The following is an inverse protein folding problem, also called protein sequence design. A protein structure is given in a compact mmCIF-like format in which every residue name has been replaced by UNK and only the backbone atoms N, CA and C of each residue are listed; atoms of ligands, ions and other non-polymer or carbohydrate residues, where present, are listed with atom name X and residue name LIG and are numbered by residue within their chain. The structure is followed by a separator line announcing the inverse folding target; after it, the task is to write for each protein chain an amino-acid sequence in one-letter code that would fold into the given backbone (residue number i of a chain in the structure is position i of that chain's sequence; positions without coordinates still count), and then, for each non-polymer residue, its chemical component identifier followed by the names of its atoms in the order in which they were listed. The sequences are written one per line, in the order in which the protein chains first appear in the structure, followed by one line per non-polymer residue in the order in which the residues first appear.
data_IF_659398136888
#
_entry.id   IF_659398136888
#
_cell.length_a   1.000
_cell.length_b   1.000
_cell.length_c   1.000
_cell.angle_alpha   90.00
_cell.angle_beta   90.00
_cell.angle_gamma   90.00
#
_symmetry.space_group_name_H-M   'P 1'
#
loop_
_entity.id
_entity.type
_entity.pdbx_description
1 polymer ?
#
# COMPACT_ATOMS: atom_id res chain seq x y z
N UNK A 1 20.50 16.62 -6.59
CA UNK A 1 20.55 14.69 -6.60
C UNK A 1 21.35 13.75 -6.52
N UNK A 2 22.43 14.77 -7.35
CA UNK A 2 23.87 14.04 -7.02
C UNK A 2 24.77 14.03 -5.79
N UNK A 3 24.54 15.31 -5.04
CA UNK A 3 24.76 15.54 -3.97
C UNK A 3 23.84 14.88 -2.75
N UNK A 4 22.63 15.03 -2.69
CA UNK A 4 21.89 13.91 -2.19
C UNK A 4 22.54 12.37 -2.17
N UNK A 5 22.91 11.66 -2.93
CA UNK A 5 24.12 10.55 -3.55
C UNK A 5 24.97 10.78 -2.79
N UNK A 6 25.89 11.32 -2.70
CA UNK A 6 27.06 11.44 -2.18
C UNK A 6 26.78 11.64 -0.39
N UNK A 7 25.75 12.93 0.13
CA UNK A 7 25.53 12.80 0.98
C UNK A 7 25.07 11.54 2.14
N UNK A 8 24.47 10.87 1.30
CA UNK A 8 24.13 9.21 1.95
C UNK A 8 24.84 8.06 1.60
N UNK A 9 26.15 8.68 1.26
CA UNK A 9 27.48 7.55 0.66
C UNK A 9 27.23 6.74 -0.51
N UNK A 10 26.42 7.52 -1.15
CA UNK A 10 26.01 6.53 -2.73
C UNK A 10 27.07 6.53 -3.59
N UNK A 11 28.15 6.53 -3.96
CA UNK A 11 29.29 6.20 -4.62
C UNK A 11 29.86 4.99 -3.79
N UNK A 12 30.08 4.85 -2.62
CA UNK A 12 30.45 3.36 -1.55
C UNK A 12 29.86 2.23 -2.41
N UNK A 13 28.35 2.02 -2.25
CA UNK A 13 27.79 1.17 -2.65
C UNK A 13 27.16 1.15 -4.08
N UNK A 14 26.86 2.32 -5.19
CA UNK A 14 26.67 2.52 -6.46
C UNK A 14 25.14 2.50 -6.39
N UNK A 15 24.87 2.76 -5.35
CA UNK A 15 23.08 3.40 -4.80
C UNK A 15 22.79 3.88 -3.57
N UNK A 16 21.82 4.55 -3.53
CA UNK A 16 21.56 4.86 -2.38
C UNK A 16 19.64 4.78 -1.70
N UNK A 17 18.96 4.08 -1.21
CA UNK A 17 17.80 3.53 -0.54
C UNK A 17 17.35 4.87 0.39
N UNK A 18 16.58 6.12 0.17
CA UNK A 18 15.75 6.34 0.80
C UNK A 18 14.37 6.35 1.49
N UNK A 19 14.26 6.21 3.12
CA UNK A 19 12.44 5.77 3.51
C UNK A 19 12.59 6.48 4.64
N UNK A 20 13.28 7.23 5.14
CA UNK A 20 13.03 8.30 6.47
C UNK A 20 12.13 9.41 5.92
N UNK A 21 11.65 10.25 6.67
CA UNK A 21 10.27 11.08 6.61
C UNK A 21 11.64 12.39 5.87
N UNK A 22 12.50 12.85 6.98
CA UNK A 22 13.52 13.86 6.30
C UNK A 22 13.87 13.50 5.13
N UNK A 23 14.36 12.31 5.11
CA UNK A 23 15.61 11.41 3.44
C UNK A 23 13.90 12.41 2.16
N UNK A 24 12.97 11.73 3.05
CA UNK A 24 12.11 11.74 1.43
C UNK A 24 11.63 13.52 1.22
N UNK A 25 11.66 14.24 1.96
CA UNK A 25 10.73 15.46 2.00
C UNK A 25 12.49 16.67 1.41
N UNK A 26 13.33 15.97 1.69
CA UNK A 26 14.90 16.66 0.98
C UNK A 26 15.20 16.40 -0.71
N UNK A 27 13.98 15.40 -1.37
CA UNK A 27 13.94 14.72 -2.69
C UNK A 27 12.66 15.49 -3.27
N UNK A 28 11.57 15.81 -1.96
CA UNK A 28 10.38 16.70 -2.74
C UNK A 28 10.90 17.73 -2.79
N UNK A 29 11.69 18.88 -2.27
CA UNK A 29 12.24 20.36 -2.06
C UNK A 29 12.81 20.43 -3.22
N UNK A 30 13.86 19.72 -3.98
CA UNK A 30 14.63 19.54 -4.77
C UNK A 30 13.72 19.15 -6.28
N UNK A 31 13.08 18.47 -5.72
CA UNK A 31 11.51 18.42 -7.00
C UNK A 31 11.12 19.44 -7.48
N UNK A 32 10.64 20.36 -6.22
CA UNK A 32 9.64 21.51 -6.35
C UNK A 32 10.22 22.36 -7.06
N UNK A 33 11.74 22.40 -6.27
CA UNK A 33 12.78 23.78 -6.92
C UNK A 33 12.83 23.65 -8.03
N UNK A 34 13.03 22.38 -9.00
CA UNK A 34 13.52 21.92 -10.13
C UNK A 34 12.30 22.39 -10.89
N UNK A 35 11.17 21.91 -10.63
CA UNK A 35 10.03 22.20 -11.17
C UNK A 35 9.53 24.25 -11.69
N UNK A 36 10.15 24.81 -10.68
CA UNK A 36 9.82 26.22 -10.53
C UNK A 36 11.38 26.44 -11.58
N UNK A 37 12.29 26.20 -11.57
CA UNK A 37 13.25 26.59 -12.65
C UNK A 37 12.93 26.41 -13.89
N UNK A 38 12.40 25.20 -14.10
CA UNK A 38 11.65 24.80 -15.32
C UNK A 38 10.77 25.57 -15.88
N UNK A 39 9.67 25.90 -15.42
CA UNK A 39 8.38 26.98 -15.56
C UNK A 39 8.95 28.73 -16.09
N UNK A 40 10.34 28.42 -15.13
CA UNK A 40 10.97 29.96 -15.54
C UNK A 40 11.60 30.26 -16.80
N UNK A 41 12.13 28.71 -17.22
CA UNK A 41 12.94 28.84 -18.57
C UNK A 41 13.08 28.24 -20.01
N UNK A 42 11.40 28.35 -20.00
CA UNK A 42 10.90 27.31 -21.20
C UNK A 42 11.93 27.09 -22.30
N UNK A 43 12.07 25.88 -22.29
CA UNK A 43 12.64 25.52 -23.73
C UNK A 43 12.12 23.82 -23.80
N UNK A 44 11.64 23.43 -24.61
CA UNK A 44 11.06 22.49 -25.39
C UNK A 44 12.05 20.86 -24.87
N UNK A 45 13.13 20.74 -24.70
CA UNK A 45 13.41 19.30 -24.75
C UNK A 45 13.15 19.56 -22.76
N UNK A 46 12.69 20.68 -22.24
CA UNK A 46 12.05 20.74 -20.84
C UNK A 46 11.09 19.72 -20.57
N UNK A 47 10.20 19.62 -21.14
CA UNK A 47 8.64 18.83 -21.09
C UNK A 47 8.29 17.31 -20.53
N UNK A 48 9.59 16.08 -21.65
CA UNK A 48 9.43 15.21 -20.45
C UNK A 48 9.81 15.00 -19.30
N UNK A 49 11.10 16.04 -18.57
CA UNK A 49 11.44 16.11 -17.51
C UNK A 49 10.27 16.67 -16.19
N UNK A 50 9.47 17.64 -16.88
CA UNK A 50 9.04 17.98 -16.21
C UNK A 50 7.94 16.88 -15.62
N UNK A 51 7.08 16.43 -16.57
CA UNK A 51 5.81 15.61 -16.01
C UNK A 51 6.73 14.68 -15.16
N UNK A 52 7.60 13.84 -15.25
CA UNK A 52 8.17 13.31 -14.56
C UNK A 52 8.56 13.85 -13.06
N UNK A 53 9.41 14.87 -13.14
CA UNK A 53 9.20 15.78 -11.64
C UNK A 53 7.90 16.14 -11.02
N UNK A 54 6.90 16.01 -11.67
CA UNK A 54 5.25 16.50 -11.75
C UNK A 54 4.79 14.90 -10.65
N UNK A 55 4.79 13.60 -11.38
CA UNK A 55 4.91 12.70 -10.98
C UNK A 55 5.16 12.37 -9.60
N UNK A 56 6.69 12.49 -9.82
CA UNK A 56 7.34 12.49 -8.60
C UNK A 56 6.77 13.78 -7.32
N UNK A 57 6.26 14.94 -7.45
CA UNK A 57 6.42 15.62 -6.38
C UNK A 57 4.86 15.07 -6.06
N UNK A 58 3.74 14.59 -6.71
CA UNK A 58 2.72 14.61 -6.97
C UNK A 58 2.55 13.12 -5.17
N UNK A 59 3.42 12.14 -6.09
CA UNK A 59 3.56 11.04 -5.00
C UNK A 59 4.57 11.06 -3.74
N UNK A 60 5.35 11.74 -3.84
CA UNK A 60 5.87 12.90 -2.47
C UNK A 60 4.81 13.00 -1.31
N UNK A 61 4.20 14.36 -1.74
CA UNK A 61 2.91 15.00 -1.52
C UNK A 61 2.05 14.49 -1.17
N UNK A 62 1.41 13.41 -1.62
CA UNK A 62 0.17 12.66 -1.68
C UNK A 62 0.23 12.08 -0.18
N UNK A 63 -1.47 12.20 0.47
CA UNK A 63 -1.49 12.60 2.21
C UNK A 63 -0.32 13.43 3.13
N UNK A 64 0.06 14.31 2.45
CA UNK A 64 -0.02 15.95 3.22
C UNK A 64 1.78 15.73 4.12
N UNK A 65 1.65 14.84 4.53
CA UNK A 65 2.89 14.34 5.59
C UNK A 65 3.88 13.01 5.61
N UNK A 66 5.08 12.62 5.76
CA UNK A 66 5.24 11.38 5.72
C UNK A 66 4.91 10.89 5.87
N UNK A 67 3.86 10.08 7.57
CA UNK A 67 3.26 9.59 8.30
C UNK A 67 2.47 8.29 7.70
N UNK A 68 3.02 7.11 8.56
CA UNK A 68 2.74 5.70 8.12
C UNK A 68 3.69 5.21 6.77
N UNK A 69 4.69 6.12 6.47
CA UNK A 69 5.71 6.17 5.12
C UNK A 69 5.73 4.42 4.63
N UNK A 70 4.88 4.46 3.37
CA UNK A 70 4.81 3.30 2.29
C UNK A 70 5.31 4.06 0.92
N UNK A 71 6.66 4.60 1.37
CA UNK A 71 7.49 5.27 0.05
C UNK A 71 8.77 5.09 0.19
N UNK A 72 9.38 4.65 -0.66
CA UNK A 72 10.58 4.50 -1.04
C UNK A 72 11.09 5.67 -1.90
N UNK A 73 12.29 5.84 -2.28
CA UNK A 73 12.86 6.83 -3.09
C UNK A 73 14.63 5.72 -3.06
N UNK A 74 15.19 5.53 -4.56
CA UNK A 74 16.06 4.62 -4.68
C UNK A 74 16.76 5.20 -6.14
N UNK A 75 18.06 6.05 -5.44
CA UNK A 75 19.13 6.00 -6.90
C UNK A 75 20.18 5.66 -7.19
N UNK A 76 20.10 5.03 -8.49
CA UNK A 76 21.37 4.16 -8.76
C UNK A 76 22.45 4.71 -9.70
N UNK A 77 23.59 5.04 -9.41
CA UNK A 77 24.63 5.35 -10.00
C UNK A 77 25.18 4.33 -11.12
N UNK A 78 24.98 5.69 -12.38
CA UNK A 78 25.31 4.94 -13.81
C UNK A 78 26.88 5.68 -14.26
N UNK A 79 27.71 5.28 -14.23
CA UNK A 79 29.06 5.91 -14.87
C UNK A 79 28.87 6.58 -15.65
N UNK A 80 28.92 5.88 -16.83
CA UNK A 80 28.83 5.85 -18.59
C UNK A 80 27.02 5.98 -18.53
N UNK A 81 26.51 6.98 -18.20
CA UNK A 81 25.35 7.28 -18.45
C UNK A 81 24.09 6.65 -18.78
N UNK A 82 22.98 7.16 -19.28
CA UNK A 82 21.50 6.00 -19.72
C UNK A 82 22.09 5.71 -20.57
N UNK A 83 21.71 3.65 -20.29
CA UNK A 83 22.12 3.04 -21.60
C UNK A 83 21.20 3.33 -23.00
N UNK A 84 22.13 3.97 -23.83
CA UNK A 84 21.27 4.20 -25.26
C UNK A 84 20.49 3.15 -25.85
N UNK A 85 19.48 3.35 -26.07
CA UNK A 85 18.34 2.56 -27.08
C UNK A 85 19.60 2.17 -28.46
N UNK A 86 19.15 0.70 -28.89
CA UNK A 86 19.75 0.15 -29.96
C UNK A 86 19.91 1.07 -31.07
N UNK A 87 19.70 2.09 -31.65
CA UNK A 87 19.33 3.24 -32.87
C UNK A 87 20.31 4.32 -33.08
N UNK A 88 21.55 4.65 -32.50
CA UNK A 88 22.06 5.54 -32.55
C UNK A 88 24.14 5.11 -32.72
N UNK A 89 24.59 5.61 -33.86
CA UNK A 89 25.92 5.09 -34.05
C UNK A 89 27.00 6.61 -34.05
N UNK A 90 26.39 7.41 -32.84
CA UNK A 90 27.53 8.01 -32.49
C UNK A 90 28.71 7.72 -31.17
N UNK A 91 29.58 6.79 -31.88
CA UNK A 91 30.15 5.89 -30.98
C UNK A 91 31.41 6.66 -30.27
N UNK A 92 31.43 8.17 -30.05
CA UNK A 92 32.69 8.59 -29.55
C UNK A 92 32.67 9.57 -28.73
N UNK A 93 30.99 9.55 -27.64
CA UNK A 93 31.20 10.78 -26.64
C UNK A 93 31.24 9.92 -25.40
N UNK A 94 31.96 10.12 -24.48
CA UNK A 94 31.72 9.58 -23.14
C UNK A 94 30.78 9.53 -22.56
N UNK A 95 29.40 8.83 -22.39
CA UNK A 95 28.20 8.97 -21.43
C UNK A 95 28.59 9.13 -20.74
N UNK A 96 27.95 11.01 -20.24
CA UNK A 96 28.04 11.48 -18.76
C UNK A 96 27.43 10.91 -17.30
N UNK A 97 28.26 10.94 -16.35
CA UNK A 97 27.55 9.97 -15.28
C UNK A 97 25.90 10.67 -14.77
N UNK A 98 25.06 9.59 -14.87
CA UNK A 98 23.85 10.07 -14.21
C UNK A 98 23.24 8.99 -13.56
N UNK A 99 22.40 9.43 -12.65
CA UNK A 99 21.19 8.83 -11.43
C UNK A 99 19.88 8.38 -12.06
N UNK A 100 19.48 6.65 -12.05
CA UNK A 100 18.61 6.46 -12.26
C UNK A 100 17.51 6.28 -10.60
N UNK A 101 16.14 7.38 -10.88
CA UNK A 101 15.49 7.81 -10.23
C UNK A 101 14.58 6.69 -9.69
N UNK A 102 14.16 5.99 -8.86
CA UNK A 102 13.07 4.92 -8.81
C UNK A 102 12.41 5.46 -7.78
N UNK A 103 11.13 5.16 -7.52
CA UNK A 103 10.34 5.67 -6.86
C UNK A 103 8.98 4.87 -6.43
N UNK A 104 9.22 4.09 -5.61
CA UNK A 104 8.64 3.12 -4.97
C UNK A 104 7.43 3.59 -4.10
N UNK A 105 5.79 3.57 -4.33
CA UNK A 105 5.11 3.78 -3.35
C UNK A 105 3.63 2.84 -3.20
N UNK A 106 3.21 2.67 -2.05
CA UNK A 106 1.65 2.01 -2.15
C UNK A 106 2.06 0.69 -0.37
N UNK A 107 1.25 -0.23 -0.98
CA UNK A 107 1.53 -1.32 0.49
C UNK A 107 0.10 -0.79 1.13
N UNK A 108 -0.91 0.11 0.76
CA UNK A 108 -1.81 0.27 1.47
C UNK A 108 -2.92 0.14 1.16
N UNK A 109 -4.23 -0.49 1.82
CA UNK A 109 -5.45 -0.79 1.11
C UNK A 109 -6.06 0.18 0.49
N UNK A 110 -6.33 0.07 -0.97
CA UNK A 110 -6.79 1.00 -1.83
C UNK A 110 -8.65 1.49 -1.22
N UNK A 111 -8.67 2.51 -1.62
CA UNK A 111 -10.23 2.78 -1.78
C UNK A 111 -11.39 1.77 -2.36
N UNK A 112 -10.73 1.37 -3.58
CA UNK A 112 -11.43 0.56 -4.42
C UNK A 112 -11.30 -0.74 -3.66
N UNK A 113 -10.53 -1.26 -2.99
CA UNK A 113 -10.06 -2.67 -2.13
C UNK A 113 -11.32 -2.72 -1.35
N UNK A 114 -11.38 -1.20 -0.24
CA UNK A 114 -12.18 -1.11 0.78
C UNK A 114 -13.25 -1.77 0.32
N UNK A 115 -13.61 -1.40 -0.65
CA UNK A 115 -15.29 -1.14 -1.17
C UNK A 115 -15.75 -3.09 -1.50
N UNK A 116 -14.56 -3.68 -2.36
CA UNK A 116 -14.89 -4.28 -2.84
C UNK A 116 -14.46 -5.95 -1.49
N UNK A 117 -13.70 -5.38 -0.30
CA UNK A 117 -13.72 -6.29 0.56
C UNK A 117 -15.66 -6.20 1.56
N UNK A 118 -15.99 -4.75 1.28
CA UNK A 118 -17.15 -4.62 2.76
C UNK A 118 -18.34 -5.27 1.18
N UNK A 119 -18.15 -5.25 0.11
CA UNK A 119 -19.16 -5.74 -1.01
C UNK A 119 -19.36 -7.12 -0.86
N UNK A 120 -17.79 -8.17 -0.47
CA UNK A 120 -17.91 -9.18 -0.37
C UNK A 120 -18.49 -9.60 0.71
N UNK A 121 -17.79 -9.12 1.91
CA UNK A 121 -18.60 -9.28 2.86
C UNK A 121 -20.26 -9.32 3.15
N UNK A 122 -20.78 -8.55 2.40
CA UNK A 122 -22.00 -8.22 2.23
C UNK A 122 -23.04 -9.80 1.72
N UNK A 123 -22.41 -9.88 0.56
CA UNK A 123 -22.52 -11.18 -0.22
C UNK A 123 -22.51 -12.73 0.75
N UNK A 124 -21.16 -12.66 1.54
CA UNK A 124 -20.91 -13.40 1.97
C UNK A 124 -22.25 -14.00 3.16
N UNK A 125 -23.09 -12.88 3.94
CA UNK A 125 -24.13 -13.50 4.99
C UNK A 125 -24.95 -14.20 4.24
N UNK A 126 -24.79 -14.62 2.84
CA UNK A 126 -25.95 -15.55 2.57
C UNK A 126 -25.66 -17.23 2.62
N UNK A 127 -24.19 -16.91 3.47
CA UNK A 127 -23.52 -18.73 3.71
C UNK A 127 -24.43 -19.50 4.95
N UNK A 128 -24.91 -18.48 5.82
CA UNK A 128 -26.00 -18.65 7.24
C UNK A 128 -27.24 -18.73 6.66
N UNK A 129 -27.85 -20.08 7.07
CA UNK A 129 -29.42 -20.50 6.80
C UNK A 129 -30.27 -19.52 8.05
N UNK A 130 -31.56 -19.45 7.24
CA UNK A 130 -32.10 -18.74 7.90
C UNK A 130 -32.79 -16.85 7.62
N UNK A 131 -32.06 -16.67 6.75
CA UNK A 131 -32.54 -15.69 6.01
C UNK A 131 -33.15 -15.70 5.00
N UNK A 132 -33.30 -16.37 4.13
CA UNK A 132 -34.42 -17.20 3.51
C UNK A 132 -36.15 -16.97 4.03
N UNK A 133 -36.52 -16.11 3.91
CA UNK A 133 -37.58 -15.82 4.36
C UNK A 133 -38.05 -15.65 2.18
N UNK A 134 -39.15 -16.54 2.09
CA UNK A 134 -39.62 -16.77 0.22
C UNK A 134 -39.16 -15.40 -0.61
N UNK A 135 -38.71 -16.07 -1.60
CA UNK A 135 -38.88 -15.33 -2.84
C UNK A 135 -39.83 -13.68 -2.45
N UNK A 136 -39.30 -12.47 -2.00
CA UNK A 136 -39.85 -11.38 -2.45
C UNK A 136 -38.64 -10.87 -3.16
N UNK A 137 -38.99 -9.70 -4.35
CA UNK A 137 -38.10 -8.92 -4.94
C UNK A 137 -37.82 -7.70 -4.86
N UNK A 138 -36.98 -7.95 -3.21
CA UNK A 138 -36.94 -6.96 -2.31
C UNK A 138 -35.13 -7.59 -1.84
N UNK A 139 -34.29 -8.36 -2.00
CA UNK A 139 -33.22 -8.09 -2.24
C UNK A 139 -31.89 -8.49 -1.17
N UNK A 140 -32.75 -8.81 0.13
CA UNK A 140 -32.55 -8.70 1.61
C UNK A 140 -32.19 -10.76 2.26
N UNK A 141 -31.06 -10.67 1.23
CA UNK A 141 -30.42 -11.74 1.55
C UNK A 141 -30.07 -12.06 2.77
N UNK A 142 -29.38 -13.08 3.63
CA UNK A 142 -28.54 -13.25 4.77
C UNK A 142 -28.86 -12.62 6.22
N UNK A 143 -30.21 -12.06 6.59
CA UNK A 143 -30.65 -12.05 7.88
C UNK A 143 -30.41 -13.04 9.01
N UNK A 144 -30.30 -14.14 8.56
CA UNK A 144 -29.58 -15.46 9.37
C UNK A 144 -28.92 -14.69 10.29
N UNK A 145 -27.21 -14.07 9.72
CA UNK A 145 -26.05 -13.69 10.35
C UNK A 145 -26.49 -13.08 11.14
N UNK A 146 -27.31 -12.07 10.50
CA UNK A 146 -27.26 -10.95 11.26
C UNK A 146 -27.62 -10.84 12.45
N UNK A 147 -28.94 -11.48 12.58
CA UNK A 147 -29.46 -11.95 13.78
C UNK A 147 -28.82 -12.99 15.18
N UNK A 148 -28.25 -13.78 14.47
CA UNK A 148 -27.52 -13.99 15.64
C UNK A 148 -26.14 -13.29 16.24
N UNK A 149 -25.71 -12.24 15.05
CA UNK A 149 -25.06 -11.61 15.85
C UNK A 149 -25.14 -10.60 16.79
N UNK A 150 -26.27 -10.03 16.40
CA UNK A 150 -27.32 -9.01 17.05
C UNK A 150 -27.93 -9.85 18.94
N UNK A 151 -28.44 -11.04 18.68
CA UNK A 151 -28.76 -11.61 19.82
C UNK A 151 -27.82 -12.46 20.41
N UNK A 152 -26.29 -12.72 20.11
CA UNK A 152 -24.88 -13.24 20.75
C UNK A 152 -25.16 -14.61 20.76
N UNK A 153 -25.60 -15.44 19.66
CA UNK A 153 -25.84 -16.53 19.32
C UNK A 153 -25.11 -17.34 18.61
N UNK A 154 -23.89 -17.07 18.61
CA UNK A 154 -22.82 -17.24 17.57
C UNK A 154 -21.46 -16.89 17.82
N UNK A 155 -20.41 -17.59 17.61
CA UNK A 155 -18.97 -17.55 18.16
C UNK A 155 -18.05 -17.16 16.61
N UNK A 156 -18.56 -15.52 16.46
CA UNK A 156 -17.37 -15.47 15.32
C UNK A 156 -16.21 -14.56 15.39
N UNK A 157 -14.98 -15.17 15.16
CA UNK A 157 -13.57 -14.50 14.99
C UNK A 157 -12.95 -14.46 13.93
N UNK A 158 -12.88 -13.16 13.69
CA UNK A 158 -11.75 -13.14 12.36
C UNK A 158 -10.42 -12.91 12.99
N UNK A 159 -9.51 -13.23 11.88
CA UNK A 159 -8.09 -13.35 12.33
C UNK A 159 -7.63 -12.67 10.70
N UNK A 160 -6.30 -12.04 11.04
CA UNK A 160 -5.71 -11.95 9.62
C UNK A 160 -3.94 -11.44 10.29
N UNK A 161 -3.60 -11.45 9.03
CA UNK A 161 -2.02 -11.21 9.36
C UNK A 161 -1.57 -10.28 9.88
N UNK A 162 -0.64 -9.65 10.26
CA UNK A 162 0.39 -8.08 10.82
C UNK A 162 0.44 -7.62 9.72
N UNK A 163 0.08 -7.83 8.42
CA UNK A 163 0.31 -6.77 7.66
C UNK A 163 -1.17 -5.75 7.18
N UNK A 164 -0.79 -4.60 8.00
CA UNK A 164 -1.82 -3.31 7.50
C UNK A 164 -2.68 -4.00 6.59
N UNK A 165 -2.37 -3.87 5.28
CA UNK A 165 -3.47 -4.14 4.33
C UNK A 165 -4.32 -5.07 4.54
N UNK A 166 -3.59 -6.27 4.76
CA UNK A 166 -4.67 -7.56 4.97
C UNK A 166 -5.49 -7.31 6.69
N UNK A 167 -5.36 -6.61 7.63
CA UNK A 167 -5.49 -6.10 8.64
C UNK A 167 -7.02 -5.24 7.81
N UNK A 168 -7.11 -4.29 7.55
CA UNK A 168 -7.93 -3.64 6.97
C UNK A 168 -8.67 -4.33 5.86
N UNK A 169 -8.31 -4.93 5.28
CA UNK A 169 -9.26 -5.49 4.18
C UNK A 169 -9.84 -6.86 4.97
N UNK A 170 -9.88 -7.09 6.32
CA UNK A 170 -10.18 -7.91 7.13
C UNK A 170 -11.27 -7.02 8.20
N UNK A 171 -11.13 -6.25 8.77
CA UNK A 171 -12.07 -5.01 8.60
C UNK A 171 -13.22 -4.83 8.01
N UNK A 172 -12.77 -4.51 6.46
CA UNK A 172 -13.83 -4.05 5.70
C UNK A 172 -14.75 -5.13 5.01
N UNK A 173 -13.92 -6.22 5.68
CA UNK A 173 -14.78 -7.77 5.29
C UNK A 173 -15.96 -7.85 6.37
N UNK A 174 -15.39 -7.57 7.53
CA UNK A 174 -16.48 -8.07 8.71
C UNK A 174 -17.47 -6.76 8.64
N UNK A 175 -16.91 -5.13 8.33
CA UNK A 175 -18.36 -4.64 8.12
C UNK A 175 -19.09 -4.69 7.27
N UNK A 176 -18.51 -5.28 5.87
CA UNK A 176 -20.09 -5.94 5.04
C UNK A 176 -20.34 -7.08 5.90
N UNK A 177 -20.19 -8.04 6.56
CA UNK A 177 -21.06 -9.10 6.87
C UNK A 177 -21.64 -9.17 7.94
N UNK A 178 -21.14 -8.10 8.77
CA UNK A 178 -22.29 -7.95 9.78
C UNK A 178 -23.16 -6.69 9.75
N UNK A 179 -23.01 -5.91 8.81
CA UNK A 179 -23.55 -4.81 8.27
C UNK A 179 -23.32 -3.70 9.84
N UNK A 180 -21.75 -3.57 9.84
CA UNK A 180 -21.45 -2.39 11.29
C UNK A 180 -21.13 -0.91 10.14
N UNK A 181 -21.32 -0.09 11.16
CA UNK A 181 -21.42 1.36 10.69
C UNK A 181 -20.12 1.89 11.44
N UNK A 182 -20.04 2.90 10.42
CA UNK A 182 -18.23 3.22 10.79
C UNK A 182 -17.23 3.52 10.69
N UNK A 183 -16.47 3.85 10.97
CA UNK A 183 -14.70 3.88 10.44
C UNK A 183 -14.15 2.18 10.50
N UNK A 184 -13.43 1.86 9.42
CA UNK A 184 -12.59 0.66 9.57
C UNK A 184 -11.38 0.06 11.14
N UNK A 185 -11.16 1.71 11.49
CA UNK A 185 -9.85 1.55 13.10
C UNK A 185 -11.00 0.96 14.03
N UNK A 186 -11.83 1.34 14.66
CA UNK A 186 -12.46 0.55 15.57
C UNK A 186 -13.05 -0.75 15.18
N UNK A 187 -13.53 -0.95 13.58
CA UNK A 187 -13.92 -2.40 13.94
C UNK A 187 -13.17 -3.10 13.78
N UNK A 188 -11.59 -2.92 13.36
CA UNK A 188 -10.04 -3.19 12.88
C UNK A 188 -10.08 -4.15 14.56
N UNK A 189 -9.99 -2.69 15.28
CA UNK A 189 -9.14 -3.28 16.65
C UNK A 189 -10.67 -3.98 18.13
N UNK A 190 -11.44 -4.14 17.47
CA UNK A 190 -12.76 -4.69 18.36
C UNK A 190 -12.78 -6.27 17.53
N UNK A 191 -12.92 -6.31 16.51
CA UNK A 191 -13.39 -7.90 15.44
C UNK A 191 -12.18 -8.56 14.65
N UNK A 192 -10.90 -7.73 14.81
CA UNK A 192 -9.86 -8.42 13.87
C UNK A 192 -9.10 -8.83 14.81
N UNK A 193 -8.61 -9.86 15.22
CA UNK A 193 -7.57 -10.43 15.39
C UNK A 193 -6.07 -10.79 15.03
N UNK A 194 -5.12 -9.86 15.48
CA UNK A 194 -3.28 -10.49 14.92
C UNK A 194 -3.59 -12.18 14.73
N UNK A 195 -3.05 -12.93 13.70
CA UNK A 195 -3.25 -14.19 13.44
C UNK A 195 -1.88 -14.47 14.80
N UNK A 196 -1.73 -13.94 15.70
CA UNK A 196 -0.74 -15.60 16.04
C UNK A 196 -1.63 -16.31 17.03
N UNK A 197 -1.14 -17.27 15.64
CA UNK A 197 -2.14 -18.75 16.32
C UNK A 197 -1.90 -19.93 17.47
N UNK A 198 -1.33 -19.56 18.20
CA UNK A 198 -1.21 -20.28 19.76
C UNK A 198 -2.29 -19.52 20.64
N UNK A 199 -3.33 -20.05 21.12
CA UNK A 199 -4.65 -19.56 21.90
C UNK A 199 -5.92 -19.80 20.74
N UNK A 200 -5.95 -20.56 19.35
CA UNK A 200 -6.65 -20.71 18.29
C UNK A 200 -7.59 -21.36 18.60
N UNK A 201 -7.40 -22.23 19.05
CA UNK A 201 -8.52 -23.57 19.75
C UNK A 201 -8.50 -24.01 21.19
N UNK A 202 -9.14 -24.05 21.70
CA UNK A 202 -9.08 -24.85 23.34
C UNK A 202 -8.35 -25.64 23.48
N UNK A 203 -7.81 -26.61 22.31
CA UNK A 203 -7.02 -27.69 22.58
C UNK A 203 -5.31 -27.70 22.15
N UNK A 204 -5.00 -26.05 21.80
CA UNK A 204 -3.38 -26.21 21.46
C UNK A 204 -2.52 -26.92 22.28
N UNK A 205 -2.43 -27.19 23.32
CA UNK A 205 -1.70 -28.32 24.29
C UNK A 205 -1.63 -29.31 23.83
N UNK A 206 -2.36 -29.88 22.81
CA UNK A 206 -2.68 -31.49 22.26
C UNK A 206 -1.96 -31.28 20.81
N UNK A 207 -2.18 -30.80 19.81
CA UNK A 207 -1.79 -30.35 18.16
C UNK A 207 -0.30 -29.83 18.12
N UNK A 208 0.29 -29.62 19.43
CA UNK A 208 1.92 -29.35 19.22
C UNK A 208 2.45 -30.22 19.67
N UNK A 209 2.18 -31.63 19.71
CA UNK A 209 2.35 -32.72 20.32
C UNK A 209 2.76 -33.35 18.60
N UNK A 210 2.44 -33.32 17.77
CA UNK A 210 2.31 -33.77 16.40
C UNK A 210 3.05 -32.94 15.43
N UNK A 211 3.13 -31.89 15.40
CA UNK A 211 4.17 -30.69 15.25
C UNK A 211 5.61 -31.32 14.80
N UNK A 212 6.43 -32.63 15.43
CA UNK A 212 7.60 -32.69 15.21
C UNK A 212 7.73 -34.21 14.99
N UNK A 213 6.72 -34.72 14.02
CA UNK A 213 6.86 -36.04 13.22
C UNK A 213 7.23 -35.64 11.95
#
# INVERSE_FOLDING_TARGET
FFEIFEKYDGYKLGHVKLKRPKQLQEILDIARFLLSEIHTKAHAEIEEKESKLEQLKNVLEMYGHFSGINRKVQMKYQPKGRPRGSSSDDAETPAEPSLVLILKWGGELTPAGRIQAEELGRIFRCMYPGGQGRSDYSGTQGLGLLRLHSTFRHDLKIYASDEGRVQMTAAAFAKGLLALEGELTPILVQMVKSANTNGLLDNDCDSSKYQNL
#
